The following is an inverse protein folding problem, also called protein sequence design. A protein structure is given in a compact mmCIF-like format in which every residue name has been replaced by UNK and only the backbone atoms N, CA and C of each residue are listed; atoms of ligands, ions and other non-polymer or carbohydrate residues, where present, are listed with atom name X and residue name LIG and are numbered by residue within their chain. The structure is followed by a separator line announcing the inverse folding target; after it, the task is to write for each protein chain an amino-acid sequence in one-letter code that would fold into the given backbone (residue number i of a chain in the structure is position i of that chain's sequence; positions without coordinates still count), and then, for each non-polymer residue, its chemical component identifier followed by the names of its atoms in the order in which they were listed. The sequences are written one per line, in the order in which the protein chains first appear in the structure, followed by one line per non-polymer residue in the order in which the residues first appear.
data_IF_815617108960
#
_entry.id   IF_815617108960
#
_cell.length_a   1.000
_cell.length_b   1.000
_cell.length_c   1.000
_cell.angle_alpha   90.00
_cell.angle_beta   90.00
_cell.angle_gamma   90.00
#
_symmetry.space_group_name_H-M   'P 1'
#
loop_
_entity.id
_entity.type
_entity.pdbx_description
1 polymer ?
#
# COMPACT_ATOMS: atom_id res chain seq x y z
N UNK A 1 -26.34 20.99 -46.74
CA UNK A 1 -25.86 21.02 -45.11
C UNK A 1 -26.27 20.67 -43.93
N UNK A 2 -27.84 21.16 -43.80
CA UNK A 2 -28.48 20.87 -42.65
C UNK A 2 -29.16 19.55 -42.29
N UNK A 3 -29.13 18.64 -43.45
CA UNK A 3 -29.62 16.79 -42.95
C UNK A 3 -27.80 16.13 -42.18
N UNK A 4 -26.78 16.46 -42.67
CA UNK A 4 -25.65 15.63 -42.70
C UNK A 4 -25.41 16.54 -40.86
N UNK A 5 -25.87 17.69 -40.53
CA UNK A 5 -25.36 18.27 -39.38
C UNK A 5 -26.55 17.44 -38.25
N UNK A 6 -27.73 17.10 -39.22
CA UNK A 6 -28.73 16.36 -38.06
C UNK A 6 -28.21 14.98 -37.59
N UNK A 7 -27.89 14.31 -39.09
CA UNK A 7 -27.35 13.30 -39.42
C UNK A 7 -26.32 13.32 -37.88
N UNK A 8 -24.74 13.77 -37.93
CA UNK A 8 -23.69 13.69 -37.12
C UNK A 8 -24.34 13.86 -35.72
N UNK A 9 -25.20 15.00 -35.30
CA UNK A 9 -25.93 15.19 -33.81
C UNK A 9 -26.49 13.90 -33.38
N UNK A 10 -27.40 13.02 -34.49
CA UNK A 10 -27.75 11.90 -34.12
C UNK A 10 -27.07 10.76 -33.68
N UNK A 11 -25.90 10.81 -34.54
CA UNK A 11 -24.91 10.01 -33.93
C UNK A 11 -24.08 10.37 -33.10
N UNK A 12 -23.67 11.21 -32.78
CA UNK A 12 -23.22 11.92 -31.58
C UNK A 12 -24.09 11.63 -29.77
N UNK A 13 -25.43 11.83 -30.36
CA UNK A 13 -26.25 11.38 -29.46
C UNK A 13 -26.19 9.74 -29.12
N UNK A 14 -26.11 9.56 -30.10
CA UNK A 14 -26.15 7.75 -29.81
C UNK A 14 -25.26 7.23 -29.05
N UNK A 15 -23.64 7.48 -30.09
CA UNK A 15 -22.78 7.63 -28.74
C UNK A 15 -22.56 7.65 -27.62
N UNK A 16 -23.14 8.92 -27.51
CA UNK A 16 -23.00 9.20 -25.75
C UNK A 16 -23.92 8.28 -24.90
N UNK A 17 -25.03 7.98 -25.79
CA UNK A 17 -26.34 7.32 -25.10
C UNK A 17 -25.51 5.89 -24.73
N UNK A 18 -24.90 4.98 -25.39
CA UNK A 18 -23.59 3.74 -25.62
C UNK A 18 -23.04 3.89 -24.45
N UNK A 19 -22.24 4.87 -24.59
CA UNK A 19 -21.09 5.52 -23.66
C UNK A 19 -21.89 5.52 -22.00
N UNK A 20 -23.13 6.37 -21.96
CA UNK A 20 -23.89 6.05 -21.06
C UNK A 20 -24.44 4.61 -20.22
N UNK A 21 -24.51 3.87 -21.12
CA UNK A 21 -25.17 2.76 -21.02
C UNK A 21 -23.78 1.79 -20.79
N UNK A 22 -22.68 1.65 -21.21
CA UNK A 22 -21.87 1.32 -20.91
C UNK A 22 -20.74 1.52 -19.52
N UNK A 23 -20.80 2.24 -19.04
CA UNK A 23 -20.48 3.24 -17.87
C UNK A 23 -21.16 2.24 -16.70
N UNK A 24 -22.63 2.31 -16.80
CA UNK A 24 -23.84 2.09 -16.04
C UNK A 24 -23.88 0.39 -16.19
N UNK A 25 -23.44 -0.44 -16.92
CA UNK A 25 -23.57 -1.43 -16.82
C UNK A 25 -21.59 -2.18 -15.87
N UNK A 26 -21.07 -1.33 -16.32
CA UNK A 26 -19.80 -1.58 -16.01
C UNK A 26 -20.42 -1.28 -13.41
N UNK A 27 -20.72 0.18 -13.71
CA UNK A 27 -21.14 0.90 -12.35
C UNK A 27 -22.46 -0.62 -11.61
N UNK A 28 -22.85 -1.42 -12.05
CA UNK A 28 -23.89 -2.37 -11.87
C UNK A 28 -22.77 -3.33 -10.04
N UNK A 29 -23.24 -3.40 -9.68
CA UNK A 29 -22.58 -4.34 -8.47
C UNK A 29 -22.62 -5.94 -8.61
N UNK A 30 -21.85 -6.04 -9.19
CA UNK A 30 -21.80 -7.66 -9.26
C UNK A 30 -21.33 -8.03 -7.94
N UNK A 31 -21.19 -9.32 -7.36
CA UNK A 31 -21.34 -10.44 -6.35
C UNK A 31 -19.87 -10.48 -5.93
N UNK A 32 -19.53 -9.30 -5.21
CA UNK A 32 -17.80 -9.87 -4.57
C UNK A 32 -17.85 -10.32 -3.55
N UNK A 33 -17.35 -11.28 -4.03
CA UNK A 33 -17.12 -12.74 -3.13
C UNK A 33 -16.56 -11.83 -2.13
N UNK A 34 -16.57 -12.72 -0.65
CA UNK A 34 -15.38 -12.06 0.35
C UNK A 34 -14.09 -12.40 0.34
N UNK A 35 -13.71 -13.06 -1.20
CA UNK A 35 -12.26 -13.18 -1.11
C UNK A 35 -11.88 -11.84 -2.07
N UNK A 36 -12.95 -11.17 -2.79
CA UNK A 36 -12.53 -10.00 -3.47
C UNK A 36 -12.99 -8.85 -2.65
N UNK A 37 -12.98 -8.75 -1.52
CA UNK A 37 -13.24 -8.23 -0.46
C UNK A 37 -11.54 -8.08 0.42
N UNK A 38 -11.40 -9.37 0.57
CA UNK A 38 -10.27 -9.53 1.58
C UNK A 38 -8.78 -9.59 0.52
N UNK A 39 -8.98 -9.23 -1.12
CA UNK A 39 -7.58 -8.87 -1.42
C UNK A 39 -7.80 -7.16 -1.57
N UNK A 40 -8.73 -6.32 -1.23
CA UNK A 40 -9.02 -4.91 -1.26
C UNK A 40 -8.24 -4.77 0.53
N UNK A 41 -8.70 -5.29 1.11
CA UNK A 41 -8.05 -5.13 2.67
C UNK A 41 -6.63 -5.35 3.19
N UNK A 42 -5.88 -4.83 3.72
CA UNK A 42 -4.61 -4.52 4.33
C UNK A 42 -4.84 -4.92 5.66
N UNK A 43 -4.17 -6.32 6.17
CA UNK A 43 -3.71 -6.27 7.49
C UNK A 43 -2.75 -5.60 8.14
N UNK A 44 -3.30 -4.52 9.01
CA UNK A 44 -2.61 -3.84 10.04
C UNK A 44 -1.64 -4.75 10.69
N UNK A 45 -1.54 -5.69 11.05
CA UNK A 45 -0.39 -6.42 12.05
C UNK A 45 0.19 -7.81 11.01
N UNK A 46 -0.13 -7.22 10.04
CA UNK A 46 0.95 -8.39 9.03
C UNK A 46 1.59 -7.52 8.25
N UNK A 47 2.45 -6.16 8.53
CA UNK A 47 3.16 -5.65 7.45
C UNK A 47 2.96 -5.64 6.31
N UNK A 48 1.47 -4.43 6.26
CA UNK A 48 0.56 -4.41 5.01
C UNK A 48 0.48 -5.83 3.93
N UNK A 49 0.37 -7.16 4.38
CA UNK A 49 -0.23 -7.93 3.69
C UNK A 49 -1.69 -7.69 3.50
N UNK A 50 -2.23 -8.09 2.17
CA UNK A 50 -3.54 -8.57 1.90
C UNK A 50 -4.31 -9.27 2.88
N UNK A 51 -5.35 -9.22 3.31
CA UNK A 51 -6.18 -10.26 4.36
C UNK A 51 -6.40 -11.21 3.40
N UNK A 52 -6.52 -11.02 2.03
CA UNK A 52 -6.88 -12.30 1.63
C UNK A 52 -5.72 -13.68 1.49
N UNK A 53 -4.02 -12.79 1.41
CA UNK A 53 -3.31 -13.84 1.03
C UNK A 53 -2.29 -14.01 1.95
N UNK A 54 -2.42 -12.97 3.83
CA UNK A 54 -2.20 -12.99 4.89
C UNK A 54 -2.61 -14.48 5.21
N UNK A 55 -1.70 -15.21 6.06
CA UNK A 55 -1.49 -16.49 6.69
C UNK A 55 -1.59 -16.69 8.67
N UNK A 56 -1.60 -14.81 8.59
CA UNK A 56 -1.85 -14.92 10.28
C UNK A 56 -2.99 -14.96 10.92
N UNK A 57 -3.01 -15.10 12.25
CA UNK A 57 -4.25 -15.32 12.73
C UNK A 57 -5.21 -14.33 12.68
N UNK A 58 -4.37 -12.99 12.87
CA UNK A 58 -5.60 -11.74 12.36
C UNK A 58 -6.21 -11.94 11.27
N UNK A 59 -5.67 -11.63 9.98
CA UNK A 59 -5.93 -12.14 8.94
C UNK A 59 -7.01 -13.15 8.62
N UNK A 60 -7.53 -14.12 9.32
CA UNK A 60 -8.09 -15.46 9.46
C UNK A 60 -9.35 -14.89 10.02
N UNK A 61 -9.21 -14.19 11.09
CA UNK A 61 -10.22 -13.66 11.68
C UNK A 61 -11.01 -12.38 10.98
N UNK A 62 -10.66 -11.52 10.37
CA UNK A 62 -10.52 -11.07 9.15
C UNK A 62 -11.70 -11.37 8.26
N UNK A 63 -11.35 -12.31 7.59
CA UNK A 63 -11.84 -13.34 6.80
C UNK A 63 -13.25 -13.58 7.36
N UNK A 64 -13.57 -14.39 8.04
CA UNK A 64 -14.44 -14.59 8.78
C UNK A 64 -15.40 -13.30 9.51
N UNK A 65 -15.01 -12.55 9.68
CA UNK A 65 -15.88 -10.98 10.32
C UNK A 65 -16.24 -10.97 8.47
N UNK A 66 -15.98 -10.72 7.27
CA UNK A 66 -16.20 -10.90 6.17
C UNK A 66 -17.41 -11.47 5.55
N UNK A 67 -17.06 -12.61 6.09
CA UNK A 67 -18.06 -13.70 5.67
C UNK A 67 -19.42 -13.38 6.73
N UNK A 68 -19.01 -13.26 7.91
CA UNK A 68 -20.21 -12.86 8.67
C UNK A 68 -20.89 -11.67 8.39
N UNK A 69 -20.49 -10.71 8.09
CA UNK A 69 -20.96 -9.12 7.28
C UNK A 69 -21.64 -9.89 6.18
N UNK A 70 -21.28 -10.28 5.35
CA UNK A 70 -22.36 -10.93 3.70
C UNK A 70 -23.21 -11.78 4.37
N UNK A 71 -22.99 -12.48 4.77
CA UNK A 71 -24.01 -13.14 5.45
C UNK A 71 -25.13 -12.57 6.35
N UNK A 72 -24.77 -11.44 6.41
CA UNK A 72 -25.77 -10.18 7.51
C UNK A 72 -26.26 -9.81 6.80
N UNK A 73 -26.17 -9.88 5.37
CA UNK A 73 -26.46 -9.06 4.04
C UNK A 73 -26.02 -7.51 3.98
N UNK A 74 -24.84 -7.75 4.41
CA UNK A 74 -24.23 -6.33 4.22
C UNK A 74 -23.76 -6.00 2.51
N UNK A 75 -23.70 -4.79 2.37
CA UNK A 75 -23.03 -4.65 1.03
C UNK A 75 -21.25 -4.73 1.01
N UNK A 76 -20.52 -5.12 -0.05
CA UNK A 76 -19.27 -4.82 0.18
C UNK A 76 -18.48 -3.34 0.90
N UNK A 77 -18.94 -2.71 0.18
CA UNK A 77 -18.77 -0.99 0.97
C UNK A 77 -19.31 -1.07 2.25
N UNK A 78 -19.97 -1.37 2.29
CA UNK A 78 -20.51 -1.38 4.34
C UNK A 78 -19.57 -2.27 4.87
N UNK A 79 -19.49 -3.25 4.17
CA UNK A 79 -17.88 -4.16 4.58
C UNK A 79 -16.71 -3.50 5.09
N UNK A 80 -16.28 -3.08 3.86
CA UNK A 80 -14.92 -2.36 3.58
C UNK A 80 -14.90 -1.10 4.47
N UNK A 81 -16.45 0.06 4.57
CA UNK A 81 -16.40 0.91 6.03
C UNK A 81 -16.02 0.14 7.51
N UNK A 82 -17.13 -0.86 7.69
CA UNK A 82 -16.94 -1.42 8.73
C UNK A 82 -15.35 -1.34 9.56
N UNK A 83 -14.33 -2.05 8.43
CA UNK A 83 -13.09 -2.16 8.88
C UNK A 83 -12.78 -0.56 8.78
N UNK A 84 -12.76 -0.01 7.93
CA UNK A 84 -11.95 1.59 8.03
C UNK A 84 -12.39 1.73 9.26
N UNK A 85 -13.32 1.89 9.86
CA UNK A 85 -14.25 2.78 11.21
C UNK A 85 -13.45 1.97 12.25
N UNK A 86 -12.95 0.80 12.07
CA UNK A 86 -12.33 0.14 12.92
C UNK A 86 -10.78 0.52 13.02
N UNK A 87 -10.31 0.24 11.88
CA UNK A 87 -8.66 0.34 11.56
C UNK A 87 -7.73 1.29 11.23
N UNK A 88 -8.85 2.33 10.67
CA UNK A 88 -8.49 3.59 9.98
C UNK A 88 -8.59 3.27 8.49
N UNK A 89 -8.13 4.70 7.76
CA UNK A 89 -8.22 4.18 6.27
C UNK A 89 -6.75 3.32 6.16
N UNK A 90 -5.86 3.32 6.40
CA UNK A 90 -4.77 2.50 5.95
C UNK A 90 -5.01 1.09 5.90
N UNK A 91 -6.41 0.53 6.15
CA UNK A 91 -6.76 -0.57 5.83
C UNK A 91 -7.35 -0.89 4.54
N UNK A 92 -7.81 -0.22 4.08
CA UNK A 92 -8.03 -0.08 2.42
C UNK A 92 -6.71 -0.28 1.74
N UNK A 93 -6.60 -1.22 0.64
CA UNK A 93 -5.19 -1.50 -0.33
C UNK A 93 -5.46 0.06 -1.09
N UNK A 94 -6.41 0.76 -1.37
CA UNK A 94 -6.82 2.36 -1.92
C UNK A 94 -7.38 2.98 -1.63
N UNK A 95 -7.22 3.64 -1.06
CA UNK A 95 -7.70 4.77 -0.38
C UNK A 95 -8.94 5.55 -1.06
N UNK A 96 -10.51 5.21 -0.51
CA UNK A 96 -11.91 5.39 -1.37
C UNK A 96 -12.24 6.84 -1.28
N UNK A 97 -11.85 7.39 -2.98
CA UNK A 97 -11.69 8.60 -3.26
C UNK A 97 -13.30 8.97 -3.45
N UNK A 98 -14.22 8.77 -2.18
CA UNK A 98 -15.39 8.55 -2.73
C UNK A 98 -15.94 9.85 -2.71
N UNK A 99 -15.67 11.29 -2.29
CA UNK A 99 -15.54 12.23 -2.03
C UNK A 99 -15.27 13.71 -3.53
N UNK A 100 -14.26 13.03 -3.44
CA UNK A 100 -13.49 13.94 -4.18
C UNK A 100 -12.91 13.80 -6.07
N UNK A 101 -13.42 12.15 -6.04
CA UNK A 101 -13.07 11.54 -7.37
C UNK A 101 -14.16 11.96 -8.21
N UNK A 102 -15.39 12.75 -8.07
CA UNK A 102 -16.33 13.31 -8.82
C UNK A 102 -16.04 14.73 -9.00
N UNK A 103 -14.97 15.90 -8.07
CA UNK A 103 -15.21 16.92 -8.14
C UNK A 103 -13.58 16.80 -9.53
N UNK A 104 -12.94 16.07 -9.20
CA UNK A 104 -11.95 15.87 -10.05
C UNK A 104 -12.23 15.37 -11.53
N UNK A 105 -13.53 15.28 -11.71
CA UNK A 105 -14.04 14.71 -13.12
C UNK A 105 -14.47 16.00 -13.47
N UNK A 106 -15.62 16.87 -12.47
CA UNK A 106 -16.30 17.63 -12.76
C UNK A 106 -15.59 19.03 -13.83
N UNK A 107 -14.59 19.11 -12.82
CA UNK A 107 -13.59 20.28 -13.32
C UNK A 107 -12.77 20.41 -15.25
N UNK A 108 -12.30 19.13 -15.06
CA UNK A 108 -12.12 18.76 -16.74
C UNK A 108 -13.23 19.20 -17.90
N UNK A 109 -14.36 18.59 -16.63
CA UNK A 109 -15.58 18.44 -18.04
C UNK A 109 -16.28 20.07 -18.20
N UNK A 110 -16.04 20.86 -17.09
CA UNK A 110 -16.71 22.12 -16.62
C UNK A 110 -15.49 23.28 -18.09
N UNK A 111 -14.11 22.67 -18.14
CA UNK A 111 -13.27 23.71 -18.71
C UNK A 111 -13.51 22.90 -20.19
N UNK A 112 -13.91 22.13 -20.62
CA UNK A 112 -14.67 21.46 -21.93
C UNK A 112 -15.52 22.60 -22.35
N UNK A 113 -16.50 22.10 -21.43
CA UNK A 113 -17.97 23.34 -22.27
C UNK A 113 -17.45 24.46 -21.89
N UNK A 114 -16.62 25.17 -20.95
CA UNK A 114 -16.60 26.54 -21.42
C UNK A 114 -15.96 26.90 -22.49
N UNK A 115 -14.86 26.20 -23.21
CA UNK A 115 -13.96 26.40 -24.41
C UNK A 115 -15.15 26.11 -25.60
N UNK A 116 -16.10 24.94 -25.74
CA UNK A 116 -16.95 25.20 -26.52
C UNK A 116 -17.99 26.26 -26.74
N UNK A 117 -18.58 26.67 -25.42
CA UNK A 117 -19.60 27.63 -25.35
C UNK A 117 -18.89 29.21 -25.87
N UNK A 118 -17.39 29.38 -25.52
CA UNK A 118 -16.65 30.39 -26.48
C UNK A 118 -16.51 30.44 -27.39
N UNK A 119 -16.13 29.34 -28.02
CA UNK A 119 -16.24 29.05 -29.18
C UNK A 119 -17.24 29.06 -30.28
N UNK A 120 -18.76 28.98 -29.81
CA UNK A 120 -19.96 29.02 -30.12
C UNK A 120 -19.94 30.13 -30.28
N UNK A 121 -20.27 30.92 -29.32
CA UNK A 121 -20.40 32.37 -28.94
C UNK A 121 -19.41 33.60 -30.17
N UNK A 122 -18.30 33.21 -30.42
CA UNK A 122 -17.74 33.74 -31.21
C UNK A 122 -18.00 33.22 -32.95
N UNK A 123 -18.48 32.03 -32.71
CA UNK A 123 -19.00 32.12 -34.31
C UNK A 123 -20.37 32.55 -34.64
N UNK A 124 -21.63 32.84 -33.59
CA UNK A 124 -22.51 33.61 -33.34
C UNK A 124 -22.01 35.12 -33.96
N UNK A 125 -21.31 35.29 -32.83
CA UNK A 125 -20.67 36.89 -33.32
C UNK A 125 -20.09 37.26 -34.76
N UNK A 126 -19.80 36.50 -35.57
CA UNK A 126 -19.24 36.63 -36.72
C UNK A 126 -20.67 37.12 -37.43
N UNK A 127 -20.30 38.74 -37.76
CA UNK A 127 -21.12 39.56 -38.32
C UNK A 127 -21.20 38.62 -39.71
N UNK A 128 -22.66 39.58 -40.40
CA UNK A 128 -22.71 39.07 -41.87
C UNK A 128 -22.09 39.76 -42.58
N UNK A 129 -21.18 39.41 -43.33
CA UNK A 129 -20.37 39.75 -44.41
C UNK A 129 -21.71 41.14 -45.03
N UNK A 130 -20.70 42.38 -45.06
CA UNK A 130 -20.95 43.36 -45.17
C UNK A 130 -21.87 43.46 -47.08
N UNK A 131 -22.97 43.48 -47.45
CA UNK A 131 -23.24 43.33 -49.00
C UNK A 131 -22.73 44.27 -49.39
N UNK A 132 -21.90 45.03 -49.69
CA UNK A 132 -21.11 46.17 -50.25
C UNK A 132 -19.36 45.78 -49.99
N UNK A 133 -18.86 44.70 -49.86
CA UNK A 133 -17.49 43.86 -50.53
C UNK A 133 -17.60 43.75 -52.14
N UNK A 134 -16.49 44.84 -52.83
CA UNK A 134 -15.64 45.20 -53.84
C UNK A 134 -15.18 43.77 -54.18
N UNK A 135 -15.09 43.00 -54.98
CA UNK A 135 -14.50 41.46 -55.41
C UNK A 135 -13.15 41.98 -55.84
N UNK A 136 -12.58 42.85 -56.25
CA UNK A 136 -11.48 43.49 -56.41
C UNK A 136 -10.28 44.09 -54.77
N UNK A 137 -11.01 43.92 -53.79
CA UNK A 137 -9.97 44.15 -52.77
C UNK A 137 -9.52 42.70 -51.92
N UNK A 138 -8.32 42.45 -52.30
CA UNK A 138 -7.48 41.18 -51.42
C UNK A 138 -7.97 41.40 -50.24
N UNK A 139 -8.51 40.06 -49.74
CA UNK A 139 -8.87 39.88 -48.13
C UNK A 139 -7.85 40.50 -47.26
N UNK A 140 -7.77 40.64 -46.45
CA UNK A 140 -6.74 40.97 -45.37
C UNK A 140 -6.58 39.62 -45.16
N UNK A 141 -5.11 39.29 -44.51
CA UNK A 141 -4.38 38.23 -44.03
C UNK A 141 -5.41 37.56 -42.88
N UNK A 142 -6.48 36.93 -42.80
CA UNK A 142 -7.11 36.32 -41.25
C UNK A 142 -5.80 35.63 -40.36
N UNK A 143 -5.01 36.02 -39.46
CA UNK A 143 -4.32 35.70 -39.05
C UNK A 143 -4.38 34.31 -38.17
N UNK A 144 -4.19 32.83 -38.77
CA UNK A 144 -4.00 31.89 -38.45
C UNK A 144 -3.43 32.32 -36.75
N UNK A 145 -2.87 32.96 -36.16
CA UNK A 145 -2.38 33.40 -35.12
C UNK A 145 -3.13 33.15 -33.95
N UNK A 146 -4.22 34.15 -33.56
CA UNK A 146 -5.39 34.45 -32.89
C UNK A 146 -5.80 33.19 -32.54
N UNK A 147 -6.42 32.23 -33.39
CA UNK A 147 -6.81 31.04 -33.08
C UNK A 147 -6.04 29.58 -32.34
N UNK A 148 -4.67 30.22 -32.71
CA UNK A 148 -3.52 29.05 -32.15
C UNK A 148 -3.01 29.62 -30.57
N UNK A 149 -3.11 30.81 -30.42
CA UNK A 149 -3.10 31.92 -29.03
C UNK A 149 -4.11 30.66 -28.16
N UNK A 150 -5.41 31.31 -28.64
CA UNK A 150 -5.97 30.83 -27.61
C UNK A 150 -6.54 29.57 -27.83
N UNK A 151 -6.16 28.48 -28.61
CA UNK A 151 -5.90 26.83 -27.69
C UNK A 151 -4.79 26.65 -26.97
N UNK A 152 -3.51 27.16 -27.32
CA UNK A 152 -2.34 27.40 -26.26
C UNK A 152 -2.53 28.18 -25.14
N UNK A 153 -3.19 29.07 -24.82
CA UNK A 153 -3.44 29.43 -23.59
C UNK A 153 -4.74 28.29 -22.69
N UNK A 154 -5.74 28.00 -23.35
CA UNK A 154 -6.23 26.83 -22.82
C UNK A 154 -5.58 26.14 -22.30
N UNK A 155 -4.62 25.00 -23.64
CA UNK A 155 -4.39 24.05 -22.89
C UNK A 155 -2.79 24.42 -21.76
N UNK A 156 -2.32 24.90 -21.35
CA UNK A 156 -1.21 25.62 -20.73
C UNK A 156 -2.26 25.96 -19.19
N UNK A 157 -3.38 26.12 -19.33
CA UNK A 157 -4.18 26.94 -18.24
C UNK A 157 -4.90 25.19 -17.75
N UNK A 158 -5.07 24.23 -18.47
CA UNK A 158 -5.64 22.90 -18.28
C UNK A 158 -4.79 21.61 -17.56
N UNK A 159 -3.35 22.22 -18.49
CA UNK A 159 -1.92 21.88 -17.81
C UNK A 159 -1.59 21.88 -16.19
N UNK A 160 -1.20 23.23 -16.08
CA UNK A 160 -1.33 23.90 -14.83
C UNK A 160 -2.21 23.97 -13.73
N UNK A 161 -4.09 23.50 -14.16
CA UNK A 161 -4.82 22.81 -13.32
C UNK A 161 -4.75 21.40 -12.63
N UNK A 162 -4.09 20.72 -13.65
CA UNK A 162 -3.97 19.19 -13.56
C UNK A 162 -2.41 19.60 -12.42
N UNK A 163 -1.43 20.36 -12.69
CA UNK A 163 -0.13 20.49 -11.38
C UNK A 163 -0.17 20.73 -10.81
N UNK A 164 -1.11 21.76 -10.44
CA UNK A 164 -1.69 22.21 -9.30
C UNK A 164 -2.37 21.67 -8.19
N UNK A 165 -3.25 20.77 -8.87
CA UNK A 165 -3.98 19.75 -8.43
C UNK A 165 -3.65 18.38 -7.59
N UNK A 166 -2.51 18.05 -8.03
CA UNK A 166 -1.70 17.25 -7.54
C UNK A 166 -1.24 17.07 -5.98
N UNK A 167 -2.09 16.27 -4.96
CA UNK A 167 -1.79 16.54 -3.59
C UNK A 167 -0.70 16.76 -3.29
N UNK A 168 -0.39 18.63 -2.46
CA UNK A 168 0.63 18.52 -1.94
C UNK A 168 1.06 17.41 -1.01
N UNK A 169 2.42 16.91 -1.32
CA UNK A 169 3.02 16.07 -0.20
C UNK A 169 3.98 16.79 0.31
N UNK A 170 2.90 17.46 1.12
CA UNK A 170 3.37 18.27 2.57
C UNK A 170 2.97 17.65 3.87
N UNK A 171 2.52 15.94 3.94
CA UNK A 171 2.83 15.57 5.18
C UNK A 171 4.20 15.15 5.66
N UNK A 172 4.71 16.09 6.68
CA UNK A 172 5.90 16.11 7.18
C UNK A 172 5.18 14.90 8.14
N UNK A 173 5.70 13.21 7.83
CA UNK A 173 6.36 12.78 8.55
C UNK A 173 6.89 13.06 9.98
N UNK A 174 6.25 12.88 11.26
CA UNK A 174 7.12 12.46 12.06
C UNK A 174 8.42 11.51 11.91
N UNK A 175 9.82 12.01 12.35
CA UNK A 175 10.70 10.99 12.14
C UNK A 175 10.70 9.59 12.71
N UNK A 176 9.65 9.60 13.32
CA UNK A 176 9.22 8.13 13.80
C UNK A 176 8.54 7.22 12.44
N UNK A 177 8.31 7.72 11.36
CA UNK A 177 8.15 7.17 10.17
C UNK A 177 9.04 7.04 9.70
N UNK A 178 9.93 8.38 8.87
CA UNK A 178 11.30 8.05 8.66
C UNK A 178 12.12 6.96 9.15
N UNK A 179 12.11 6.73 10.24
CA UNK A 179 12.62 5.65 11.11
C UNK A 179 12.15 4.17 10.93
N UNK A 180 10.52 4.11 10.83
CA UNK A 180 9.92 3.18 10.39
C UNK A 180 10.49 2.49 9.15
N UNK A 181 10.61 2.99 7.92
CA UNK A 181 10.78 2.75 6.87
C UNK A 181 12.59 3.00 6.70
N UNK A 182 13.50 3.44 7.38
CA UNK A 182 14.93 3.11 7.83
C UNK A 182 15.13 1.66 8.61
N UNK A 183 14.29 1.40 9.71
CA UNK A 183 14.32 0.18 10.18
C UNK A 183 13.78 -0.88 9.31
N UNK A 184 12.68 -0.69 8.59
CA UNK A 184 12.21 -1.95 7.74
C UNK A 184 12.88 -2.01 6.53
N UNK A 185 13.57 -1.43 5.82
CA UNK A 185 14.58 -1.33 5.21
C UNK A 185 15.93 -2.40 5.30
N UNK A 186 16.56 -2.02 6.44
CA UNK A 186 17.54 -2.73 7.20
C UNK A 186 16.88 -3.92 8.31
N UNK A 187 15.88 -4.15 8.13
CA UNK A 187 15.11 -5.36 8.42
C UNK A 187 15.23 -6.22 7.15
N UNK A 188 14.43 -5.68 6.00
CA UNK A 188 14.67 -6.37 5.04
C UNK A 188 15.93 -6.89 4.36
N UNK A 189 17.48 -5.75 4.64
CA UNK A 189 18.95 -6.47 4.46
C UNK A 189 18.63 -7.86 5.50
N UNK A 190 18.62 -7.48 6.52
CA UNK A 190 18.83 -8.42 7.35
C UNK A 190 18.83 -10.41 7.20
N UNK A 191 17.29 -9.98 7.16
CA UNK A 191 16.85 -11.24 6.85
C UNK A 191 16.79 -12.12 5.44
N UNK A 192 17.55 -10.85 4.07
CA UNK A 192 18.47 -11.43 2.97
C UNK A 192 19.63 -12.27 2.94
N UNK A 193 20.41 -11.33 4.23
CA UNK A 193 21.70 -12.12 4.09
C UNK A 193 21.81 -12.95 5.25
N UNK A 194 20.84 -13.07 6.24
CA UNK A 194 20.25 -14.32 6.81
C UNK A 194 19.85 -15.43 5.67
N UNK A 195 18.93 -15.16 5.02
CA UNK A 195 18.97 -16.15 4.30
C UNK A 195 19.86 -16.94 3.05
N UNK A 196 21.00 -15.72 2.66
CA UNK A 196 21.95 -16.06 2.30
C UNK A 196 23.15 -16.80 2.90
N UNK A 197 22.93 -16.85 4.31
CA UNK A 197 24.26 -17.67 4.95
C UNK A 197 24.79 -16.56 5.31
N UNK A 198 24.45 -15.26 5.67
CA UNK A 198 26.16 -14.68 6.08
C UNK A 198 25.69 -13.66 7.15
N UNK A 199 25.71 -15.20 8.01
CA UNK A 199 25.20 -14.76 9.39
C UNK A 199 25.89 -13.44 10.02
N UNK A 200 27.21 -13.22 9.92
CA UNK A 200 28.18 -12.64 10.71
C UNK A 200 27.91 -11.08 10.43
N UNK A 201 27.56 -10.62 8.40
CA UNK A 201 26.79 -9.36 8.77
C UNK A 201 25.52 -9.35 8.87
N UNK A 202 24.49 -10.25 8.85
CA UNK A 202 23.06 -10.36 9.19
C UNK A 202 23.39 -9.48 10.70
N UNK A 203 24.15 -10.14 11.82
CA UNK A 203 24.24 -9.96 12.69
C UNK A 203 24.46 -8.67 13.42
N UNK A 204 25.41 -8.02 12.40
CA UNK A 204 25.88 -6.61 12.65
C UNK A 204 24.29 -5.92 12.00
N UNK A 205 23.95 -6.27 11.00
CA UNK A 205 22.30 -5.16 10.61
C UNK A 205 21.58 -5.60 11.45
N UNK A 206 21.31 -6.80 12.11
CA UNK A 206 20.18 -6.94 13.26
C UNK A 206 21.04 -6.19 14.50
N UNK A 207 21.95 -5.74 15.04
CA UNK A 207 22.57 -5.27 15.75
C UNK A 207 21.62 -3.59 15.91
N UNK A 208 21.81 -3.01 14.24
CA UNK A 208 21.49 -1.62 14.35
C UNK A 208 19.74 -1.89 14.04
N UNK A 209 19.36 -2.45 13.77
CA UNK A 209 17.75 -2.50 13.96
C UNK A 209 17.49 -2.73 15.45
N UNK A 210 18.15 -3.19 16.14
CA UNK A 210 17.65 -3.27 17.79
C UNK A 210 18.18 -2.03 18.31
N UNK A 211 18.90 -1.42 17.86
CA UNK A 211 19.26 -0.27 18.81
C UNK A 211 18.39 1.04 17.92
N UNK A 212 17.60 0.85 16.95
CA UNK A 212 16.50 1.45 16.42
C UNK A 212 15.37 0.82 17.49
N UNK A 213 14.83 0.34 17.02
CA UNK A 213 13.56 -0.12 17.72
C UNK A 213 13.56 -1.75 18.35
N UNK A 214 14.32 -1.43 19.89
CA UNK A 214 14.44 -3.06 20.58
C UNK A 214 13.07 -3.62 20.96
N UNK A 215 12.93 -4.52 20.13
CA UNK A 215 11.92 -5.91 20.61
C UNK A 215 12.29 -6.87 21.06
N UNK A 216 11.44 -8.05 21.27
CA UNK A 216 11.87 -9.21 21.75
C UNK A 216 12.21 -9.91 20.54
N UNK A 217 11.41 -10.00 19.53
CA UNK A 217 11.71 -10.71 18.17
C UNK A 217 13.32 -10.02 17.68
N UNK A 218 13.09 -9.12 17.43
CA UNK A 218 14.65 -8.66 16.92
C UNK A 218 15.68 -9.11 17.80
N UNK A 219 15.56 -9.09 18.96
CA UNK A 219 16.62 -9.66 19.92
C UNK A 219 17.04 -10.65 19.80
N UNK A 220 15.52 -11.73 19.78
CA UNK A 220 16.48 -13.20 19.56
C UNK A 220 16.62 -13.26 17.98
N UNK A 221 16.30 -12.59 17.18
CA UNK A 221 17.10 -13.18 16.08
C UNK A 221 18.54 -12.26 15.84
N UNK A 222 18.74 -11.49 16.47
CA UNK A 222 20.25 -11.19 16.50
C UNK A 222 20.93 -12.38 17.53
N UNK A 223 20.91 -12.57 18.17
CA UNK A 223 20.69 -13.76 19.29
C UNK A 223 20.82 -15.21 18.48
N UNK A 224 20.12 -15.85 17.31
CA UNK A 224 20.55 -16.71 17.05
C UNK A 224 21.43 -16.48 15.93
N UNK A 225 21.27 -15.18 15.00
CA UNK A 225 22.41 -15.03 14.07
C UNK A 225 23.59 -14.90 14.48
N UNK A 226 23.87 -14.29 15.96
CA UNK A 226 25.23 -14.78 16.44
C UNK A 226 25.63 -15.99 16.81
N UNK A 227 24.56 -16.55 17.34
CA UNK A 227 24.52 -18.23 16.94
C UNK A 227 25.28 -18.94 16.04
N UNK A 228 25.02 -18.35 15.04
CA UNK A 228 25.00 -19.71 13.82
C UNK A 228 26.75 -18.48 13.18
N UNK A 229 27.77 -17.32 13.64
CA UNK A 229 28.09 -16.38 13.41
C UNK A 229 29.42 -16.84 14.12
N UNK A 230 29.45 -18.56 15.17
CA UNK A 230 30.12 -18.87 16.30
C UNK A 230 30.45 -17.65 17.41
N UNK A 231 29.74 -16.63 17.64
CA UNK A 231 29.96 -15.38 18.73
C UNK A 231 28.64 -15.92 19.59
N UNK A 232 29.30 -17.07 19.92
CA UNK A 232 28.55 -17.86 21.36
C UNK A 232 28.14 -17.03 22.35
N UNK A 233 29.33 -16.45 23.20
CA UNK A 233 29.16 -15.84 24.19
C UNK A 233 27.95 -14.29 24.00
N UNK A 234 28.01 -13.20 23.09
CA UNK A 234 27.26 -12.58 22.55
C UNK A 234 26.22 -13.06 22.63
N UNK A 235 25.75 -13.80 22.08
CA UNK A 235 23.84 -14.93 22.06
C UNK A 235 23.80 -14.47 23.21
N UNK A 236 24.63 -15.59 23.98
CA UNK A 236 23.71 -16.10 25.21
C UNK A 236 23.80 -14.93 26.15
N UNK A 237 24.42 -13.73 26.12
CA UNK A 237 24.07 -12.35 26.86
C UNK A 237 22.64 -11.81 26.16
N UNK A 238 22.74 -11.36 24.83
CA UNK A 238 21.21 -11.17 23.88
C UNK A 238 20.54 -11.91 24.54
N UNK A 239 20.49 -13.36 24.65
CA UNK A 239 19.18 -14.22 24.79
C UNK A 239 18.54 -14.26 25.89
N UNK A 240 20.11 -14.31 27.19
CA UNK A 240 19.53 -13.46 28.83
C UNK A 240 19.01 -12.05 28.93
N UNK A 241 19.11 -11.43 28.28
CA UNK A 241 18.06 -10.16 28.28
C UNK A 241 16.74 -10.01 27.95
N UNK A 242 16.51 -10.88 26.67
CA UNK A 242 15.37 -10.81 26.24
C UNK A 242 14.47 -12.14 27.78
N UNK A 243 14.64 -13.16 27.91
CA UNK A 243 14.48 -13.78 29.09
C UNK A 243 14.41 -12.90 30.61
N UNK A 244 15.16 -11.89 30.74
CA UNK A 244 15.14 -11.22 32.13
C UNK A 244 13.96 -10.03 32.26
N UNK A 245 13.59 -9.91 30.88
CA UNK A 245 12.26 -9.05 30.29
C UNK A 245 10.93 -9.89 30.58
N UNK A 246 11.15 -10.94 29.54
CA UNK A 246 10.05 -11.88 29.47
C UNK A 246 10.59 -13.82 30.10
N UNK A 247 10.46 -13.88 31.05
CA UNK A 247 10.83 -15.06 31.69
C UNK A 247 10.36 -16.40 31.32
N UNK A 248 9.08 -16.02 30.72
CA UNK A 248 8.36 -17.25 30.03
C UNK A 248 8.53 -17.95 28.73
N UNK A 249 9.82 -16.73 27.87
CA UNK A 249 10.17 -16.97 26.85
C UNK A 249 10.77 -18.17 26.09
N UNK A 250 10.43 -19.04 25.43
CA UNK A 250 10.84 -20.59 25.74
C UNK A 250 11.78 -20.43 24.60
N UNK A 251 11.99 -19.76 23.50
CA UNK A 251 12.98 -19.36 22.31
C UNK A 251 13.86 -18.68 22.78
N UNK A 252 13.83 -17.74 23.90
CA UNK A 252 14.74 -17.41 24.31
C UNK A 252 15.71 -18.51 25.31
N UNK A 253 14.71 -19.17 25.91
CA UNK A 253 15.59 -20.42 26.78
C UNK A 253 16.15 -21.35 26.02
N UNK A 254 15.83 -21.68 24.87
CA UNK A 254 16.37 -22.17 23.68
C UNK A 254 18.01 -22.20 23.42
N UNK A 255 17.84 -20.32 22.99
CA UNK A 255 18.55 -20.27 22.06
C UNK A 255 20.15 -19.90 23.57
N UNK A 256 20.15 -19.29 24.33
CA UNK A 256 20.54 -19.01 25.87
C UNK A 256 21.17 -20.43 25.49
N UNK A 257 20.20 -21.72 25.91
CA UNK A 257 20.47 -23.44 26.21
C UNK A 257 21.94 -22.90 25.25
N UNK A 258 21.60 -23.17 24.19
CA UNK A 258 22.52 -23.67 22.95
C UNK A 258 23.31 -22.52 23.08
N UNK A 259 23.35 -21.39 23.08
CA UNK A 259 24.42 -20.07 23.06
C UNK A 259 25.92 -20.75 24.42
N UNK A 260 24.91 -20.81 25.22
CA UNK A 260 25.53 -21.37 27.01
C UNK A 260 26.44 -22.64 26.53
N UNK A 261 26.11 -23.94 25.37
CA UNK A 261 26.73 -25.01 25.46
C UNK A 261 27.84 -24.76 24.28
N UNK A 262 27.52 -23.84 23.31
CA UNK A 262 28.57 -23.36 22.10
C UNK A 262 29.88 -23.00 23.24
N UNK A 263 29.46 -21.78 23.96
CA UNK A 263 30.59 -21.17 24.78
C UNK A 263 31.20 -21.82 25.65
N UNK A 264 31.09 -23.33 26.01
CA UNK A 264 31.26 -24.06 27.49
C UNK A 264 30.71 -23.26 28.46
N UNK A 265 29.82 -22.92 29.18
CA UNK A 265 29.07 -22.33 29.93
C UNK A 265 28.22 -23.73 30.74
N UNK A 266 28.65 -23.61 32.45
CA UNK A 266 28.06 -25.28 32.99
C UNK A 266 27.09 -25.13 33.25
N UNK A 267 26.13 -23.66 32.78
CA UNK A 267 24.23 -23.53 33.34
C UNK A 267 23.59 -24.07 31.81
N UNK A 268 24.19 -24.63 30.76
CA UNK A 268 24.00 -25.00 29.65
C UNK A 268 22.37 -26.36 29.89
N UNK A 269 23.18 -27.40 30.69
CA UNK A 269 22.47 -27.95 30.57
C UNK A 269 21.18 -28.04 31.52
N UNK A 270 21.23 -27.07 32.29
CA UNK A 270 20.09 -26.74 33.08
C UNK A 270 19.17 -25.64 32.51
N UNK A 271 19.77 -24.50 31.88
CA UNK A 271 18.95 -23.73 31.09
C UNK A 271 18.24 -24.82 29.91
N UNK A 272 18.67 -25.78 29.03
CA UNK A 272 18.03 -26.90 27.82
C UNK A 272 16.52 -27.83 28.65
N UNK A 273 17.49 -28.04 29.91
CA UNK A 273 16.26 -28.62 30.63
C UNK A 273 14.70 -27.96 31.11
N UNK A 274 15.31 -26.70 31.49
CA UNK A 274 14.42 -25.29 31.55
C UNK A 274 13.57 -25.57 30.34
N UNK A 275 13.71 -25.28 29.20
CA UNK A 275 13.41 -25.28 27.90
C UNK A 275 12.38 -26.49 27.46
N UNK A 276 13.01 -27.83 27.86
CA UNK A 276 12.70 -29.11 27.66
C UNK A 276 11.29 -29.06 28.43
N UNK A 277 10.93 -28.78 29.35
CA UNK A 277 9.89 -28.39 30.92
C UNK A 277 9.17 -27.33 30.08
N UNK A 278 9.50 -26.22 30.02
CA UNK A 278 8.38 -24.93 29.62
C UNK A 278 7.69 -25.35 27.74
N UNK A 279 8.40 -26.14 26.90
CA UNK A 279 8.36 -26.45 25.70
C UNK A 279 8.60 -27.97 25.18
N UNK A 280 7.38 -29.10 26.09
CA UNK A 280 8.18 -30.58 25.87
C UNK A 280 7.68 -30.39 23.97
N UNK A 281 6.42 -30.34 23.40
CA UNK A 281 6.50 -30.06 21.96
C UNK A 281 7.29 -28.87 20.85
N UNK A 282 7.79 -28.47 21.54
CA UNK A 282 8.97 -27.63 20.30
C UNK A 282 9.20 -28.54 19.19
N UNK A 283 9.24 -28.09 18.01
CA UNK A 283 10.19 -28.87 17.43
C UNK A 283 11.35 -29.13 17.54
N UNK A 284 12.49 -28.20 17.98
CA UNK A 284 13.98 -28.66 18.76
C UNK A 284 13.61 -29.56 19.68
N UNK A 285 12.67 -29.68 20.67
CA UNK A 285 13.08 -30.64 22.05
C UNK A 285 13.43 -32.32 21.40
N UNK A 286 13.41 -32.91 20.65
CA UNK A 286 13.72 -34.48 20.27
C UNK A 286 15.34 -33.69 20.01
N UNK A 287 15.88 -32.91 19.27
CA UNK A 287 17.30 -32.38 19.02
C UNK A 287 18.04 -32.35 20.58
N UNK A 288 16.95 -31.22 21.23
CA UNK A 288 17.62 -30.76 22.41
C UNK A 288 17.75 -32.01 23.48
N UNK A 289 16.63 -33.11 23.32
CA UNK A 289 17.15 -34.22 24.22
C UNK A 289 17.96 -34.95 23.83
N UNK A 290 18.83 -35.41 22.03
CA UNK A 290 19.94 -36.17 22.19
C UNK A 290 20.65 -35.74 22.62
N UNK A 291 21.16 -34.16 22.71
CA UNK A 291 22.37 -33.22 23.02
C UNK A 291 22.77 -33.49 24.09
N UNK A 292 21.93 -33.13 25.22
CA UNK A 292 22.14 -33.43 26.64
C UNK A 292 21.82 -35.05 26.84
N UNK A 293 21.77 -36.03 26.49
CA UNK A 293 22.09 -37.18 26.56
C UNK A 293 23.83 -37.65 25.80
N UNK A 294 24.42 -36.75 25.05
CA UNK A 294 25.66 -36.78 24.34
C UNK A 294 26.49 -35.77 25.25
N UNK A 295 26.26 -35.29 26.22
CA UNK A 295 26.98 -34.64 27.24
C UNK A 295 27.01 -34.97 28.63
#
# INVERSE_FOLDING_TARGET
MRLRRLLLLAVAAVLLAAAGTAVWRSAAPRPETAHGIAEGLLCPACQGESVAQSQSPMAAAMRDTIDQQLAAGRTPDQVRQFFVDRYGEGVLAEPGYDGIGILLWLVPLLAVAAVVLIVLRQRRRRPAAPPDRDPRTPAPPIGRARMWDTVAVAVIALVAVVAFAGPDHDSADPPARAAADSTSSLLTLARSLEGQGRYAEASEVYRDVVAQRPDDRTRLRLAFTLLRSDRAAEAATTAGQVLHDSPGNTEALLLLGLARRASGSPDATTTLRRFLKAAPDDPAAPEVRRLLARS
#
